data_IF_563809273792
#
_entry.id   IF_563809273792
#
_cell.length_a   1.000
_cell.length_b   1.000
_cell.length_c   1.000
_cell.angle_alpha   90.00
_cell.angle_beta   90.00
_cell.angle_gamma   90.00
#
_symmetry.space_group_name_H-M   'P 1'
#
loop_
_entity.id
_entity.type
_entity.pdbx_description
1 polymer ?
#
# COMPACT_ATOMS: atom_id res chain seq x y z
N UNK A 1 -19.80 -19.41 -13.07
CA UNK A 1 -18.76 -18.59 -13.33
C UNK A 1 -17.52 -17.79 -12.53
N UNK A 2 -16.69 -18.23 -12.50
CA UNK A 2 -15.42 -17.78 -11.64
C UNK A 2 -15.13 -16.06 -12.09
N UNK A 3 -15.81 -15.29 -11.08
CA UNK A 3 -15.48 -14.12 -11.59
C UNK A 3 -13.81 -13.70 -11.19
N UNK A 4 -13.48 -12.92 -12.12
CA UNK A 4 -11.73 -12.35 -11.33
C UNK A 4 -12.29 -11.51 -10.56
N UNK A 5 -10.96 -11.86 -9.45
CA UNK A 5 -11.30 -10.79 -8.37
C UNK A 5 -10.86 -9.73 -9.04
N UNK A 6 -10.89 -8.29 -8.17
CA UNK A 6 -10.96 -6.88 -8.47
C UNK A 6 -9.10 -6.57 -8.43
N UNK A 7 -8.49 -7.29 -7.78
CA UNK A 7 -6.51 -7.24 -8.31
C UNK A 7 -6.65 -7.66 -9.31
N UNK A 8 -7.04 -9.07 -9.61
CA UNK A 8 -6.22 -9.71 -11.36
C UNK A 8 -6.75 -8.49 -12.13
N UNK A 9 -7.93 -8.21 -12.20
CA UNK A 9 -8.50 -6.75 -12.98
C UNK A 9 -7.64 -5.68 -13.37
N UNK A 10 -7.14 -5.28 -11.70
CA UNK A 10 -6.48 -3.71 -11.69
C UNK A 10 -5.31 -4.15 -12.56
N UNK A 11 -4.08 -5.67 -11.96
CA UNK A 11 -3.16 -6.18 -12.20
C UNK A 11 -3.04 -5.99 -14.22
N UNK A 12 -3.97 -6.67 -14.59
CA UNK A 12 -4.74 -6.47 -16.21
C UNK A 12 -4.59 -5.58 -16.68
N UNK A 13 -5.15 -4.61 -16.49
CA UNK A 13 -5.64 -3.16 -16.64
C UNK A 13 -3.72 -2.20 -16.74
N UNK A 14 -3.63 -2.32 -15.52
CA UNK A 14 -2.04 -1.96 -15.51
C UNK A 14 -1.00 -2.37 -16.94
N UNK A 15 -1.10 -3.98 -16.55
CA UNK A 15 -0.01 -4.21 -17.61
C UNK A 15 -0.44 -3.89 -18.80
N UNK A 16 -1.85 -3.65 -19.00
CA UNK A 16 -1.75 -2.69 -20.14
C UNK A 16 -1.57 -1.24 -20.64
N UNK A 17 -0.96 -0.95 -19.60
CA UNK A 17 -0.70 0.37 -19.46
C UNK A 17 -1.51 1.51 -18.87
N UNK A 18 -2.46 0.81 -18.28
CA UNK A 18 -3.79 1.99 -18.22
C UNK A 18 -3.48 2.04 -16.66
N UNK A 19 -3.72 3.16 -16.40
CA UNK A 19 -3.94 3.98 -14.82
C UNK A 19 -5.20 4.00 -14.28
N UNK A 20 -5.60 3.62 -13.15
CA UNK A 20 -7.10 4.15 -12.40
C UNK A 20 -6.73 4.87 -11.72
N UNK A 21 -8.13 5.67 -11.49
CA UNK A 21 -7.98 6.34 -10.46
C UNK A 21 -9.43 6.73 -10.22
N UNK A 22 -9.68 7.11 -8.78
CA UNK A 22 -11.11 8.02 -8.58
C UNK A 22 -11.01 9.38 -8.86
N UNK A 23 -12.12 9.45 -10.03
CA UNK A 23 -12.16 11.14 -10.76
C UNK A 23 -13.28 11.88 -9.29
N UNK A 24 -12.76 13.06 -9.35
CA UNK A 24 -13.39 14.15 -8.08
C UNK A 24 -14.75 13.97 -8.07
N UNK A 25 -15.31 13.31 -8.95
CA UNK A 25 -17.06 13.41 -9.10
C UNK A 25 -17.38 12.03 -8.59
N UNK A 26 -16.72 11.34 -8.39
CA UNK A 26 -17.06 9.60 -8.08
C UNK A 26 -17.50 8.58 -9.13
N UNK A 27 -16.47 8.78 -10.17
CA UNK A 27 -16.14 8.07 -11.32
C UNK A 27 -15.16 7.70 -11.23
N UNK A 28 -15.05 6.95 -12.60
CA UNK A 28 -13.80 6.22 -12.35
C UNK A 28 -13.49 6.33 -13.98
N UNK A 29 -11.85 6.98 -13.33
CA UNK A 29 -10.95 7.42 -14.37
C UNK A 29 -9.78 6.31 -14.59
N UNK A 30 -9.79 6.21 -16.39
CA UNK A 30 -8.44 5.26 -17.11
C UNK A 30 -7.87 6.22 -18.29
N UNK A 31 -7.05 6.38 -17.45
CA UNK A 31 -5.64 6.80 -18.51
C UNK A 31 -4.34 6.08 -18.98
N UNK A 32 -3.60 6.56 -19.63
CA UNK A 32 -4.43 7.24 -21.27
C UNK A 32 -5.10 6.16 -21.88
N UNK A 33 -6.08 7.19 -23.12
CA UNK A 33 -7.29 6.46 -23.77
C UNK A 33 -6.52 5.94 -24.96
N UNK A 34 -5.06 5.99 -25.27
CA UNK A 34 -4.83 5.66 -26.90
C UNK A 34 -4.30 4.01 -26.37
N UNK A 35 -4.59 3.49 -24.76
CA UNK A 35 -4.85 2.31 -24.80
C UNK A 35 -5.52 1.56 -24.33
N UNK A 36 -6.74 2.13 -24.58
CA UNK A 36 -8.18 1.56 -24.12
C UNK A 36 -8.31 0.89 -25.74
N UNK A 37 -8.34 -0.39 -25.55
CA UNK A 37 -9.15 -1.09 -26.44
C UNK A 37 -10.81 -1.59 -26.31
N UNK A 38 -11.51 -2.05 -27.27
CA UNK A 38 -12.84 -2.63 -27.21
C UNK A 38 -12.82 -3.69 -25.96
N UNK A 39 -11.99 -4.85 -26.13
CA UNK A 39 -12.01 -5.62 -24.61
C UNK A 39 -11.64 -5.28 -23.13
N UNK A 40 -10.86 -3.90 -23.57
CA UNK A 40 -10.68 -3.28 -22.55
C UNK A 40 -11.90 -2.49 -21.28
N UNK A 41 -12.01 -2.09 -22.64
CA UNK A 41 -13.46 -1.06 -22.07
C UNK A 41 -14.97 -2.50 -21.76
N UNK A 42 -14.92 -3.08 -22.26
CA UNK A 42 -16.27 -4.03 -21.97
C UNK A 42 -15.48 -4.73 -20.36
N UNK A 43 -14.15 -4.83 -20.52
CA UNK A 43 -13.87 -5.34 -19.45
C UNK A 43 -14.16 -4.42 -17.87
N UNK A 44 -13.70 -2.91 -18.15
CA UNK A 44 -13.83 -2.16 -17.26
C UNK A 44 -15.34 -1.68 -17.00
N UNK A 45 -16.51 -1.91 -18.00
CA UNK A 45 -17.61 -1.91 -18.19
C UNK A 45 -18.28 -2.65 -17.00
N UNK A 46 -17.57 -4.35 -17.41
CA UNK A 46 -18.49 -5.25 -16.70
C UNK A 46 -17.92 -5.20 -14.79
N UNK A 47 -17.21 -4.37 -14.82
CA UNK A 47 -16.00 -4.72 -13.66
C UNK A 47 -16.21 -3.38 -12.50
N UNK A 48 -16.95 -2.57 -13.80
CA UNK A 48 -17.06 -0.75 -12.83
C UNK A 48 -17.10 -0.49 -11.31
N UNK A 49 -18.09 -1.43 -11.05
CA UNK A 49 -18.23 -0.81 -9.30
C UNK A 49 -17.29 -1.44 -8.75
N UNK A 50 -17.12 -2.29 -9.04
CA UNK A 50 -15.40 -3.06 -7.82
C UNK A 50 -14.00 -2.35 -7.57
N UNK A 51 -13.97 -1.69 -9.45
CA UNK A 51 -12.70 -0.90 -9.26
C UNK A 51 -13.33 -0.02 -8.47
N UNK A 52 -14.20 1.25 -8.71
CA UNK A 52 -14.93 2.18 -7.61
C UNK A 52 -14.49 2.06 -6.00
N UNK A 53 -15.32 0.78 -5.76
CA UNK A 53 -15.15 0.27 -4.22
C UNK A 53 -13.84 0.20 -3.89
N UNK A 54 -13.25 -0.77 -4.77
CA UNK A 54 -11.92 -1.05 -4.63
C UNK A 54 -11.06 0.52 -4.08
N UNK A 55 -10.83 1.28 -5.44
CA UNK A 55 -10.58 2.75 -4.80
C UNK A 55 -10.74 3.46 -3.97
N UNK A 56 -11.99 3.43 -3.80
CA UNK A 56 -12.62 4.26 -2.59
C UNK A 56 -11.91 3.69 -1.11
N UNK A 57 -11.87 2.05 -0.88
CA UNK A 57 -11.49 1.68 -0.31
C UNK A 57 -9.97 1.91 0.53
N UNK A 58 -9.22 2.04 -0.57
CA UNK A 58 -7.78 2.33 -0.87
C UNK A 58 -7.43 4.01 -0.43
N UNK A 59 -8.66 4.83 -0.91
CA UNK A 59 -8.54 5.84 -0.54
C UNK A 59 -8.86 6.79 0.95
N UNK A 60 -10.18 5.84 1.22
CA UNK A 60 -10.08 6.13 2.38
C UNK A 60 -9.25 5.37 3.87
N UNK A 61 -8.60 4.27 3.44
CA UNK A 61 -7.18 3.72 3.82
C UNK A 61 -6.55 4.50 4.02
N UNK A 62 -6.01 5.39 2.97
CA UNK A 62 -4.92 6.46 2.98
C UNK A 62 -5.27 7.94 3.90
N UNK A 63 -6.50 7.97 3.97
CA UNK A 63 -6.77 9.27 4.54
C UNK A 63 -7.03 9.12 6.19
N UNK A 64 -7.18 7.54 6.61
CA UNK A 64 -7.22 6.79 8.02
C UNK A 64 -5.45 7.30 7.96
N UNK A 65 -4.97 7.70 8.00
CA UNK A 65 -3.15 7.50 8.47
C UNK A 65 -3.10 7.67 10.20
N UNK A 66 -2.45 6.84 10.78
CA UNK A 66 -2.67 6.74 12.57
C UNK A 66 -1.91 7.31 13.21
N UNK A 67 -2.25 7.77 14.18
CA UNK A 67 -1.54 8.15 15.51
C UNK A 67 -0.71 7.09 15.81
N UNK A 68 0.36 7.24 16.53
CA UNK A 68 1.26 5.97 16.96
C UNK A 68 0.24 4.74 17.54
N UNK A 69 -0.42 3.37 17.65
CA UNK A 69 -1.22 2.68 18.28
C UNK A 69 -0.46 2.30 19.58
N UNK A 70 -1.46 2.00 20.51
CA UNK A 70 -0.96 1.34 21.74
C UNK A 70 -1.28 0.34 21.99
N UNK A 71 -1.59 -0.64 20.65
CA UNK A 71 -2.25 -1.84 21.07
C UNK A 71 -1.72 -3.18 20.35
N UNK A 72 -1.18 -4.28 21.13
CA UNK A 72 0.09 -5.33 20.34
C UNK A 72 -0.77 -6.40 19.30
N UNK A 73 -2.04 -5.67 19.07
CA UNK A 73 -2.56 -6.16 17.08
C UNK A 73 -1.60 -5.89 16.37
N UNK A 74 -1.44 -4.49 16.46
CA UNK A 74 -0.55 -3.50 15.69
C UNK A 74 0.52 -4.52 15.24
N UNK A 75 1.59 -5.38 15.16
CA UNK A 75 2.66 -5.58 14.77
C UNK A 75 3.09 -5.39 13.64
N UNK A 76 2.05 -5.33 12.58
CA UNK A 76 2.70 -4.84 11.17
C UNK A 76 2.36 -3.19 10.94
N UNK A 77 1.91 -2.91 11.66
CA UNK A 77 1.83 -0.82 11.41
C UNK A 77 3.52 -0.75 12.04
N UNK A 78 3.83 -1.34 13.62
CA UNK A 78 5.29 -1.42 14.21
C UNK A 78 5.74 -1.85 13.41
N UNK A 79 6.48 -2.83 12.60
CA UNK A 79 6.90 -3.10 11.08
C UNK A 79 7.06 -2.15 10.13
N UNK A 80 5.48 -1.90 9.44
CA UNK A 80 6.01 -0.88 9.10
C UNK A 80 6.57 0.73 8.50
N UNK A 81 6.35 1.18 10.27
CA UNK A 81 6.95 2.49 10.75
C UNK A 81 8.46 2.56 10.83
N UNK A 82 8.62 1.11 11.46
CA UNK A 82 10.53 0.21 11.56
C UNK A 82 11.00 0.59 10.19
N UNK A 83 10.22 -0.44 9.35
CA UNK A 83 10.97 -0.48 8.14
C UNK A 83 11.31 0.86 7.12
N UNK A 84 10.16 1.62 7.09
CA UNK A 84 10.09 3.37 6.54
C UNK A 84 11.36 3.59 7.21
N UNK A 85 11.39 3.93 8.35
CA UNK A 85 12.92 4.69 9.35
C UNK A 85 13.80 3.85 8.86
N UNK A 86 14.15 2.77 8.96
CA UNK A 86 15.64 2.43 8.79
C UNK A 86 15.97 2.47 7.30
N UNK A 87 14.79 2.11 6.47
CA UNK A 87 15.46 2.95 5.04
C UNK A 87 16.21 3.70 5.02
N UNK A 88 15.47 4.56 5.43
CA UNK A 88 15.54 6.60 5.46
C UNK A 88 16.68 7.14 6.18
N UNK A 89 16.90 6.51 7.18
CA UNK A 89 17.88 6.63 8.17
C UNK A 89 19.37 6.22 7.84
N UNK A 90 20.02 6.92 7.52
CA UNK A 90 21.61 6.54 7.70
C UNK A 90 22.45 5.67 8.60
N UNK A 91 21.91 6.04 10.24
CA UNK A 91 22.73 5.07 11.21
C UNK A 91 21.30 4.29 11.25
N UNK A 92 20.28 3.80 11.52
CA UNK A 92 19.38 3.03 10.79
C UNK A 92 19.97 1.83 9.95
N UNK A 93 20.12 2.15 8.86
CA UNK A 93 20.32 0.97 7.66
C UNK A 93 21.81 0.59 7.94
N UNK A 94 22.76 1.05 8.26
CA UNK A 94 23.90 0.59 8.68
C UNK A 94 23.78 -0.51 9.99
N UNK A 95 22.78 -0.26 10.75
CA UNK A 95 22.74 -1.49 11.94
C UNK A 95 22.26 -2.67 11.50
N UNK A 96 21.37 -2.17 9.86
CA UNK A 96 20.58 -3.38 9.76
C UNK A 96 21.39 -4.91 9.37
N UNK A 97 22.44 -4.92 9.51
CA UNK A 97 24.14 -5.40 9.28
C UNK A 97 24.44 -6.86 10.58
N UNK A 98 23.64 -6.35 11.60
CA UNK A 98 23.86 -7.33 12.74
C UNK A 98 24.07 -6.14 14.07
N UNK A 99 23.74 -6.55 15.67
CA UNK A 99 24.02 -5.86 16.53
C UNK A 99 25.66 -5.63 16.87
N UNK A 100 26.31 -6.40 15.94
CA UNK A 100 27.61 -5.68 15.79
C UNK A 100 28.45 -4.73 14.76
N UNK A 101 27.30 -4.37 14.03
CA UNK A 101 27.87 -3.18 12.97
C UNK A 101 27.33 -1.99 12.55
N UNK A 102 26.25 -2.16 13.68
CA UNK A 102 25.74 -0.21 13.81
C UNK A 102 24.69 -0.34 15.12
N UNK A 103 25.03 1.20 15.37
CA UNK A 103 24.26 1.96 16.70
C UNK A 103 22.71 2.35 15.83
N UNK A 104 21.40 1.93 16.41
CA UNK A 104 20.17 2.41 15.69
C UNK A 104 20.19 4.12 16.45
N UNK A 105 19.53 5.32 15.80
CA UNK A 105 19.66 6.23 16.09
C UNK A 105 17.92 6.40 17.23
N UNK A 106 18.13 7.27 18.08
CA UNK A 106 17.53 7.20 19.18
C UNK A 106 15.61 6.66 18.79
N UNK A 107 15.25 7.22 17.89
CA UNK A 107 13.99 7.27 17.35
C UNK A 107 14.23 5.77 16.49
N UNK A 108 15.29 5.20 15.72
CA UNK A 108 15.24 3.63 15.19
C UNK A 108 15.05 2.86 16.34
N UNK A 109 15.87 3.08 17.76
CA UNK A 109 15.61 2.18 18.64
C UNK A 109 14.47 2.36 19.55
N UNK A 110 13.34 3.10 19.26
CA UNK A 110 11.75 3.35 19.84
C UNK A 110 11.45 2.33 19.19
N UNK A 111 11.19 2.58 18.00
CA UNK A 111 10.37 1.83 16.80
C UNK A 111 10.97 0.23 17.37
N UNK A 112 12.43 -0.11 16.73
CA UNK A 112 12.42 -1.51 16.96
C UNK A 112 12.18 -1.93 18.45
N UNK A 113 12.03 -1.42 19.53
CA UNK A 113 11.81 -2.13 20.60
C UNK A 113 10.07 -1.98 20.45
N UNK A 114 9.35 -0.83 20.05
CA UNK A 114 7.95 -1.23 19.92
C UNK A 114 7.56 -2.53 19.10
N UNK A 115 8.23 -2.66 17.90
CA UNK A 115 8.22 -4.08 17.24
C UNK A 115 8.17 -5.58 17.92
N UNK A 116 9.24 -5.35 18.20
CA UNK A 116 9.69 -6.49 19.40
C UNK A 116 9.10 -6.94 20.12
N UNK A 117 8.65 -5.86 21.18
CA UNK A 117 7.48 -6.19 22.26
C UNK A 117 6.40 -6.79 21.65
N UNK A 118 5.51 -6.37 20.43
CA UNK A 118 4.80 -6.85 19.56
C UNK A 118 4.46 -8.25 18.83
N UNK A 119 5.99 -8.88 18.63
CA UNK A 119 6.33 -9.93 17.90
C UNK A 119 6.65 -11.27 19.22
N UNK A 120 7.10 -10.86 19.98
CA UNK A 120 6.98 -12.13 21.51
C UNK A 120 6.28 -12.42 22.13
#
# INVERSE_FOLDING_TARGET
MNAMPVHAIVDQLHGAGLNLSLAPAGGLAVAPSSNLTADLRDLIRSSKAQLIDWLTAANDAADYAPTPPANPLDWHELDAAYQVHHFNCPTCIAAGRGSRYGQRCGVGMALWMGYQDAVE
#
